data_IF_639750748015
#
_entry.id   IF_639750748015
#
_cell.length_a   1.000
_cell.length_b   1.000
_cell.length_c   1.000
_cell.angle_alpha   90.00
_cell.angle_beta   90.00
_cell.angle_gamma   90.00
#
_symmetry.space_group_name_H-M   'P 1'
#
loop_
_entity.id
_entity.type
_entity.pdbx_description
1 polymer ?
#
# COMPACT_ATOMS: atom_id res chain seq x y z
N UNK A 1 19.69 46.39 -31.78
CA UNK A 1 19.91 45.08 -31.41
C UNK A 1 20.67 44.80 -30.06
N UNK A 2 20.31 44.52 -28.50
CA UNK A 2 20.84 44.86 -27.60
C UNK A 2 21.29 43.11 -27.88
N UNK A 3 22.79 42.77 -28.02
CA UNK A 3 23.34 41.42 -27.55
C UNK A 3 23.10 41.04 -26.37
N UNK A 4 22.49 40.12 -26.03
CA UNK A 4 22.73 38.88 -24.95
C UNK A 4 23.97 38.78 -24.12
N UNK A 5 24.33 39.03 -23.36
CA UNK A 5 25.67 38.66 -22.38
C UNK A 5 25.24 37.11 -22.03
N UNK A 6 26.49 36.57 -22.77
CA UNK A 6 26.77 35.24 -22.70
C UNK A 6 26.87 34.45 -20.91
N UNK A 7 26.90 35.32 -20.61
CA UNK A 7 26.84 35.46 -18.54
C UNK A 7 25.37 35.55 -18.03
N UNK A 8 24.48 36.26 -19.09
CA UNK A 8 23.21 36.08 -18.72
C UNK A 8 22.30 34.42 -18.98
N UNK A 9 22.51 34.54 -20.07
CA UNK A 9 22.63 32.96 -20.62
C UNK A 9 23.14 31.93 -19.89
N UNK A 10 24.27 31.54 -19.46
CA UNK A 10 24.88 30.67 -18.63
C UNK A 10 24.16 30.82 -16.94
N UNK A 11 23.91 32.26 -16.26
CA UNK A 11 22.81 32.21 -15.31
C UNK A 11 21.87 31.35 -14.98
N UNK A 12 21.12 31.73 -16.34
CA UNK A 12 19.53 30.88 -16.58
C UNK A 12 19.86 29.82 -16.69
N UNK A 13 20.58 29.31 -17.45
CA UNK A 13 20.66 27.92 -17.38
C UNK A 13 21.25 27.17 -16.12
N UNK A 14 21.91 27.92 -15.93
CA UNK A 14 22.43 27.42 -13.89
C UNK A 14 21.48 27.62 -13.00
N UNK A 15 20.18 28.61 -13.50
CA UNK A 15 19.21 28.40 -12.41
C UNK A 15 17.92 27.50 -13.03
N UNK A 16 17.97 27.06 -14.14
CA UNK A 16 17.09 26.13 -14.63
C UNK A 16 17.68 24.68 -14.72
N UNK A 17 18.70 24.38 -14.24
CA UNK A 17 19.62 23.39 -14.07
C UNK A 17 19.35 23.30 -11.82
N UNK A 18 19.31 24.32 -11.69
CA UNK A 18 18.61 24.26 -10.10
C UNK A 18 17.13 23.77 -10.28
N UNK A 19 16.42 24.31 -10.96
CA UNK A 19 14.84 23.72 -10.53
C UNK A 19 14.51 22.49 -10.83
N UNK A 20 15.55 21.79 -11.78
CA UNK A 20 15.32 20.73 -12.15
C UNK A 20 15.60 19.68 -11.61
N UNK A 21 16.90 20.14 -10.43
CA UNK A 21 17.10 19.21 -8.93
C UNK A 21 16.34 19.53 -7.99
N UNK A 22 15.36 19.97 -7.79
CA UNK A 22 14.61 20.45 -6.39
C UNK A 22 13.82 19.13 -6.59
N UNK A 23 13.90 17.80 -6.98
CA UNK A 23 12.75 16.92 -5.88
C UNK A 23 14.17 16.56 -5.33
N UNK A 24 14.18 17.34 -3.98
CA UNK A 24 14.49 16.96 -2.49
C UNK A 24 14.24 15.52 -2.23
N UNK A 25 15.44 14.75 -2.41
CA UNK A 25 14.88 13.52 -1.89
C UNK A 25 15.18 13.55 -0.62
N UNK A 26 14.82 13.33 0.29
CA UNK A 26 14.44 13.27 2.07
C UNK A 26 15.13 12.84 2.23
N UNK A 27 16.74 13.62 2.43
CA UNK A 27 17.71 13.17 3.46
C UNK A 27 17.67 13.62 4.89
N UNK A 28 16.79 12.11 4.86
CA UNK A 28 16.86 11.88 6.73
C UNK A 28 16.05 11.20 6.94
N UNK A 29 16.49 9.72 7.60
CA UNK A 29 15.70 8.92 8.25
C UNK A 29 14.15 9.23 8.34
N UNK A 30 12.95 9.28 7.89
CA UNK A 30 11.96 10.26 8.30
C UNK A 30 11.18 8.36 8.62
N UNK A 31 11.33 8.56 9.56
CA UNK A 31 10.08 7.48 10.37
C UNK A 31 8.57 8.10 10.63
N UNK A 32 8.03 7.27 9.46
CA UNK A 32 6.46 7.46 9.81
C UNK A 32 5.20 6.73 10.54
N UNK A 33 5.14 6.68 11.54
CA UNK A 33 3.47 5.66 11.92
C UNK A 33 2.58 6.01 11.55
N UNK A 34 1.72 5.25 10.77
CA UNK A 34 -0.07 5.78 10.57
C UNK A 34 -0.21 5.05 10.96
N UNK A 35 -1.62 4.99 11.51
CA UNK A 35 -2.88 3.79 11.81
C UNK A 35 -3.90 4.52 11.11
N UNK A 36 -4.45 3.02 10.06
CA UNK A 36 -5.37 2.95 9.60
C UNK A 36 -6.47 1.79 9.83
N UNK A 37 -7.65 2.16 8.95
CA UNK A 37 -8.51 1.08 9.49
C UNK A 37 -9.42 0.51 8.39
N UNK A 38 -9.21 -0.82 8.25
CA UNK A 38 -9.94 -1.43 6.95
C UNK A 38 -11.02 -2.25 7.20
N UNK A 39 -12.32 -1.85 6.43
CA UNK A 39 -13.27 -2.01 6.73
C UNK A 39 -13.59 -3.09 5.98
N UNK A 40 -13.79 -4.59 6.00
CA UNK A 40 -14.45 -5.70 5.31
C UNK A 40 -15.91 -6.13 5.27
N UNK A 41 -15.84 -6.34 4.42
CA UNK A 41 -17.84 -7.21 4.43
C UNK A 41 -17.80 -8.71 3.61
N UNK A 42 -17.64 -9.52 4.58
CA UNK A 42 -17.57 -10.59 4.45
C UNK A 42 -19.09 -11.32 3.56
N UNK A 43 -20.38 -10.82 3.09
CA UNK A 43 -21.47 -10.99 3.03
C UNK A 43 -22.05 -9.99 1.90
N UNK A 44 -23.47 -10.20 0.98
CA UNK A 44 -24.12 -9.25 1.22
C UNK A 44 -23.73 -9.25 -0.45
N UNK A 45 -24.64 -8.13 -1.18
CA UNK A 45 -24.33 -7.76 -3.01
C UNK A 45 -22.69 -7.32 -2.88
N UNK A 46 -22.56 -6.29 -2.35
CA UNK A 46 -21.03 -5.81 -2.08
C UNK A 46 -20.07 -5.96 -1.43
N UNK A 47 -19.85 -7.30 -1.04
CA UNK A 47 -19.13 -8.40 -0.31
C UNK A 47 -17.77 -7.77 -0.95
N UNK A 48 -17.16 -7.23 0.13
CA UNK A 48 -15.28 -6.78 -0.04
C UNK A 48 -14.40 -7.72 -0.41
N UNK A 49 -14.72 -9.43 0.05
CA UNK A 49 -14.10 -9.95 0.20
C UNK A 49 -14.29 -11.12 -0.59
N UNK A 50 -14.25 -12.27 -1.53
CA UNK A 50 -14.43 -13.41 -2.10
C UNK A 50 -13.54 -14.25 -2.35
N UNK A 51 -13.25 -15.46 -2.08
CA UNK A 51 -13.25 -16.85 -2.88
C UNK A 51 -12.81 -16.94 -4.55
N UNK A 52 -12.28 -16.55 -5.43
CA UNK A 52 -12.85 -16.14 -6.53
C UNK A 52 -11.96 -17.62 -7.46
N UNK A 53 -11.34 -18.20 -6.71
CA UNK A 53 -10.88 -19.74 -7.49
C UNK A 53 -11.24 -20.70 -5.98
N UNK A 54 -12.22 -22.05 -6.22
CA UNK A 54 -11.84 -22.79 -5.37
C UNK A 54 -10.96 -23.71 -5.42
N UNK A 55 -10.42 -24.52 -4.37
CA UNK A 55 -9.83 -26.16 -4.93
C UNK A 55 -11.15 -27.07 -5.29
N UNK A 56 -9.91 -27.65 -6.16
CA UNK A 56 -10.57 -29.25 -6.67
C UNK A 56 -10.58 -30.31 -6.08
N UNK A 57 -10.36 -29.74 -4.86
CA UNK A 57 -9.73 -30.67 -4.09
C UNK A 57 -10.99 -31.16 -2.80
N UNK A 58 -12.12 -31.77 -2.73
CA UNK A 58 -13.28 -32.14 -1.86
C UNK A 58 -12.56 -31.61 -0.16
N UNK A 59 -12.93 -30.41 0.45
CA UNK A 59 -12.60 -30.21 2.02
C UNK A 59 -10.93 -29.84 1.84
N UNK A 60 -10.48 -29.55 0.76
CA UNK A 60 -9.37 -28.98 0.88
C UNK A 60 -9.25 -27.24 0.43
N UNK A 61 -8.90 -26.37 1.34
CA UNK A 61 -8.41 -24.90 1.48
C UNK A 61 -7.07 -24.59 0.20
N UNK A 62 -6.62 -25.66 0.71
CA UNK A 62 -5.07 -25.22 -0.11
C UNK A 62 -5.34 -24.90 -1.74
N UNK A 63 -4.32 -24.15 -2.49
CA UNK A 63 -5.02 -24.04 -4.01
C UNK A 63 -6.18 -22.91 -4.00
N UNK A 64 -6.62 -22.59 -2.98
CA UNK A 64 -7.93 -21.44 -3.05
C UNK A 64 -7.12 -20.39 -3.57
N UNK A 65 -7.62 -19.17 -4.45
CA UNK A 65 -7.22 -17.93 -4.05
C UNK A 65 -9.08 -16.86 -4.24
N UNK A 66 -8.51 -16.19 -3.20
CA UNK A 66 -9.08 -14.91 -3.18
C UNK A 66 -8.59 -13.44 -3.63
N UNK A 67 -9.52 -12.44 -3.99
CA UNK A 67 -9.62 -11.25 -3.54
C UNK A 67 -10.25 -9.94 -2.34
N UNK A 68 -9.88 -8.90 -2.24
CA UNK A 68 -10.03 -8.11 -1.37
C UNK A 68 -9.98 -7.09 -1.47
N UNK A 69 -11.22 -5.71 -1.71
CA UNK A 69 -11.03 -4.69 -1.92
C UNK A 69 -11.71 -3.86 -0.73
N UNK A 70 -11.40 -3.22 0.51
CA UNK A 70 -12.00 -2.68 1.31
C UNK A 70 -11.24 -1.21 1.44
N UNK A 71 -12.84 -0.94 1.71
CA UNK A 71 -12.49 0.52 2.74
C UNK A 71 -11.40 1.05 3.38
N UNK A 72 -10.33 2.04 3.03
CA UNK A 72 -9.28 2.25 3.94
C UNK A 72 -10.01 3.61 4.67
N UNK A 73 -10.02 3.49 6.14
CA UNK A 73 -10.40 4.97 6.84
C UNK A 73 -9.26 5.35 7.85
N UNK A 74 -9.87 6.92 8.72
CA UNK A 74 -8.56 7.22 9.51
C UNK A 74 -9.07 6.65 10.72
N UNK A 75 -10.32 5.83 11.24
CA UNK A 75 -11.08 5.64 11.98
C UNK A 75 -11.49 4.34 12.01
N UNK A 76 -12.12 4.21 13.01
CA UNK A 76 -12.82 2.48 13.60
C UNK A 76 -14.28 2.23 12.98
N UNK A 77 -15.23 3.89 13.11
CA UNK A 77 -16.28 4.10 12.88
C UNK A 77 -16.30 4.40 11.27
N UNK A 78 -17.00 3.27 10.65
CA UNK A 78 -16.68 3.39 9.22
C UNK A 78 -18.26 4.37 8.82
N UNK A 79 -19.09 5.41 9.41
CA UNK A 79 -19.94 6.44 9.34
C UNK A 79 -19.38 7.73 9.67
N UNK A 80 -18.28 7.51 10.38
CA UNK A 80 -17.70 8.98 11.20
C UNK A 80 -16.17 8.87 10.81
N UNK A 81 -15.86 8.18 10.40
CA UNK A 81 -14.31 7.99 9.76
C UNK A 81 -14.14 8.51 8.60
N UNK A 82 -13.34 9.10 8.32
CA UNK A 82 -12.73 9.47 7.06
C UNK A 82 -12.61 8.75 5.78
N UNK A 83 -12.98 8.49 4.37
CA UNK A 83 -12.33 7.66 3.71
C UNK A 83 -10.70 8.32 3.43
N UNK A 84 -10.08 7.44 3.62
CA UNK A 84 -8.87 7.76 3.14
C UNK A 84 -7.75 6.69 1.44
N UNK A 85 -8.55 5.93 1.55
CA UNK A 85 -8.23 4.98 0.34
C UNK A 85 -8.39 3.80 0.06
N UNK A 86 -7.99 2.98 -0.35
CA UNK A 86 -8.39 1.36 -0.28
C UNK A 86 -7.33 0.57 -0.09
N UNK A 87 -7.74 -0.87 0.53
CA UNK A 87 -6.85 -1.93 1.24
C UNK A 87 -7.29 -2.76 0.09
N UNK A 88 -6.47 -3.25 -0.93
CA UNK A 88 -6.67 -4.30 -2.32
C UNK A 88 -5.49 -5.12 -2.15
N UNK A 89 -6.27 -6.18 -2.29
CA UNK A 89 -5.05 -7.68 -2.29
C UNK A 89 -5.61 -8.65 -2.78
N UNK A 90 -4.62 -9.55 -2.88
CA UNK A 90 -4.73 -11.18 -3.63
C UNK A 90 -3.81 -11.64 -2.62
N UNK A 91 -4.71 -13.31 -2.52
CA UNK A 91 -4.51 -13.94 -1.44
C UNK A 91 -4.10 -15.43 -1.92
N UNK A 92 -3.30 -16.45 -1.92
CA UNK A 92 -3.66 -17.66 -1.92
C UNK A 92 -3.44 -18.81 -0.77
N UNK A 93 -4.12 -19.50 -0.56
CA UNK A 93 -4.14 -20.71 0.54
C UNK A 93 -2.93 -21.68 0.15
N UNK A 94 -1.79 -21.10 0.16
CA UNK A 94 -0.60 -21.61 -0.16
C UNK A 94 0.29 -22.75 0.60
N UNK A 95 -0.04 -22.08 1.72
CA UNK A 95 0.53 -23.24 3.02
C UNK A 95 -0.26 -24.72 2.99
N UNK A 96 0.44 -26.10 2.97
CA UNK A 96 0.07 -27.21 3.15
C UNK A 96 0.59 -27.17 4.75
N UNK A 97 0.83 -26.91 5.42
CA UNK A 97 1.18 -26.58 7.10
C UNK A 97 -0.09 -26.02 7.89
N UNK A 98 -0.48 -26.95 8.81
CA UNK A 98 -1.78 -26.17 9.94
C UNK A 98 -0.95 -25.47 11.10
N UNK A 99 -1.49 -24.50 11.42
CA UNK A 99 -2.95 -23.94 10.75
C UNK A 99 -2.57 -23.76 9.36
N UNK A 100 -3.24 -23.43 8.23
CA UNK A 100 -2.75 -23.32 6.56
C UNK A 100 -2.75 -22.15 6.55
N UNK A 101 -1.84 -21.55 6.02
CA UNK A 101 -1.05 -20.43 5.83
C UNK A 101 -1.53 -19.51 4.36
N UNK A 102 -1.74 -18.17 4.74
CA UNK A 102 -2.01 -17.36 3.35
C UNK A 102 -1.16 -16.59 2.56
N UNK A 103 -0.62 -17.36 1.50
CA UNK A 103 0.40 -15.57 0.59
C UNK A 103 -0.55 -15.11 0.34
N UNK A 104 -0.18 -13.19 0.40
CA UNK A 104 -0.84 -12.49 -0.07
C UNK A 104 0.19 -11.33 -0.72
N UNK A 105 -0.28 -10.73 -1.67
CA UNK A 105 0.24 -9.10 -2.24
C UNK A 105 -0.96 -8.29 -1.86
N UNK A 106 -0.77 -7.39 -1.37
CA UNK A 106 -1.61 -6.47 -0.40
C UNK A 106 -1.06 -4.85 -1.06
N UNK A 107 -1.69 -4.15 -1.38
CA UNK A 107 -1.95 -2.82 -1.66
C UNK A 107 -2.55 -1.73 -0.95
N UNK A 108 -1.89 -0.18 -0.03
CA UNK A 108 -2.56 0.39 0.69
C UNK A 108 -2.73 1.62 -0.46
N UNK A 109 -3.78 1.83 -0.95
CA UNK A 109 -3.88 2.56 -2.46
C UNK A 109 -4.59 4.08 -1.77
N UNK A 110 -3.76 5.19 -1.33
CA UNK A 110 -4.22 6.10 -0.85
C UNK A 110 -4.75 7.04 -1.83
N UNK A 111 -5.92 7.66 -1.45
CA UNK A 111 -6.85 8.60 -2.15
C UNK A 111 -6.93 10.17 -1.86
N UNK A 112 -6.56 10.17 -0.52
CA UNK A 112 -7.06 11.51 0.32
C UNK A 112 -5.99 11.54 1.51
N UNK A 113 -5.61 12.73 1.75
CA UNK A 113 -4.80 13.13 2.83
C UNK A 113 -3.67 13.72 2.09
N UNK A 114 -2.80 13.56 2.87
CA UNK A 114 -1.18 14.02 3.01
C UNK A 114 -0.75 13.46 1.59
N UNK A 115 -1.25 11.41 1.70
CA UNK A 115 -0.51 10.76 1.17
C UNK A 115 -1.31 10.40 -0.52
N UNK A 116 -2.26 10.94 -0.58
CA UNK A 116 -2.93 11.03 -1.57
C UNK A 116 -1.89 10.78 -2.99
N UNK A 117 -2.26 9.88 -4.05
CA UNK A 117 -1.94 9.05 -5.26
C UNK A 117 -0.85 8.35 -4.97
N UNK A 118 -0.24 8.01 -3.60
CA UNK A 118 0.77 6.90 -3.04
C UNK A 118 -0.25 5.74 -2.86
N UNK A 119 1.04 4.80 -2.79
CA UNK A 119 0.82 3.47 -2.29
C UNK A 119 1.73 2.78 -1.38
N UNK A 120 1.35 2.12 -0.82
CA UNK A 120 2.30 1.11 0.37
C UNK A 120 2.16 -0.45 -0.16
N UNK A 121 3.20 -0.96 -0.35
CA UNK A 121 3.21 -2.81 -0.82
C UNK A 121 3.54 -3.48 0.14
N UNK A 122 2.63 -4.70 0.53
CA UNK A 122 3.00 -5.29 1.20
C UNK A 122 3.03 -6.96 0.89
N UNK A 123 3.94 -7.48 1.24
CA UNK A 123 3.25 -9.01 0.59
C UNK A 123 4.54 -10.22 1.46
N UNK A 124 4.00 -11.37 1.44
CA UNK A 124 4.25 -12.44 2.42
C UNK A 124 3.15 -13.26 2.70
N UNK A 125 3.68 -14.24 3.45
CA UNK A 125 2.89 -15.02 4.40
C UNK A 125 2.01 -14.91 5.40
N UNK A 126 1.01 -14.82 5.49
CA UNK A 126 -0.21 -14.93 6.81
C UNK A 126 0.11 -16.13 7.46
N UNK A 127 0.68 -16.55 8.50
CA UNK A 127 0.74 -17.61 9.22
C UNK A 127 -0.12 -18.12 10.63
N UNK A 128 -1.03 -16.83 11.01
CA UNK A 128 -1.73 -16.92 12.32
C UNK A 128 -2.57 -16.08 11.72
N UNK A 129 -4.06 -16.68 12.05
CA UNK A 129 -4.98 -15.37 12.06
C UNK A 129 -5.61 -14.93 13.39
N UNK A 130 -5.20 -15.19 14.39
CA UNK A 130 -5.51 -15.04 15.96
C UNK A 130 -4.75 -13.81 16.83
N UNK A 131 -3.67 -13.67 16.22
CA UNK A 131 -2.64 -13.07 16.68
C UNK A 131 -1.77 -11.74 16.07
N UNK A 132 -1.61 -10.49 16.54
CA UNK A 132 -1.18 -9.46 16.04
C UNK A 132 0.57 -9.89 15.23
N UNK A 133 -0.01 -9.58 13.64
CA UNK A 133 0.82 -10.15 12.69
C UNK A 133 2.27 -8.90 12.37
N UNK A 134 3.24 -9.05 12.27
CA UNK A 134 4.20 -8.25 11.29
C UNK A 134 4.31 -8.54 9.89
N UNK A 135 4.48 -7.86 9.08
CA UNK A 135 4.02 -8.04 7.81
C UNK A 135 5.13 -6.65 7.21
N UNK A 136 6.32 -7.22 6.01
CA UNK A 136 7.15 -6.49 5.83
C UNK A 136 6.95 -5.47 4.74
N UNK A 137 6.74 -4.25 4.82
CA UNK A 137 6.68 -3.14 3.68
C UNK A 137 7.86 -3.67 2.44
N UNK A 138 7.10 -3.75 1.19
CA UNK A 138 8.15 -4.50 0.37
C UNK A 138 8.68 -3.13 -0.68
N UNK A 139 7.71 -2.09 -0.32
CA UNK A 139 8.49 -0.43 -1.28
C UNK A 139 6.81 0.17 -1.33
N UNK A 140 7.34 1.15 -2.35
CA UNK A 140 5.69 2.09 -2.38
C UNK A 140 5.81 2.85 -3.54
N UNK A 141 5.00 3.82 -3.61
CA UNK A 141 4.79 4.80 -5.28
C UNK A 141 5.17 6.36 -4.29
N UNK A 142 5.59 7.16 -4.98
CA UNK A 142 5.43 8.43 -4.80
C UNK A 142 6.39 8.93 -3.43
N UNK A 143 5.49 9.86 -2.67
CA UNK A 143 6.20 9.93 -1.18
C UNK A 143 6.95 8.46 -0.14
N UNK A 144 6.23 6.98 -0.69
CA UNK A 144 6.79 6.07 -0.30
C UNK A 144 7.94 5.29 -1.30
N UNK A 145 8.17 5.87 -2.64
CA UNK A 145 8.79 5.87 -3.32
C UNK A 145 9.88 4.09 -3.12
N UNK A 146 10.67 4.50 -1.82
CA UNK A 146 11.91 4.05 -1.27
C UNK A 146 12.02 3.56 0.16
N UNK A 147 10.02 3.15 0.25
CA UNK A 147 9.83 3.14 2.12
C UNK A 147 10.17 1.63 2.35
N UNK A 148 10.67 1.39 3.28
CA UNK A 148 10.51 -0.07 3.95
C UNK A 148 10.45 0.27 5.41
N UNK A 149 9.73 -1.26 5.75
CA UNK A 149 9.45 -0.53 7.17
C UNK A 149 8.59 -2.17 7.79
N UNK A 150 7.53 -2.20 8.22
CA UNK A 150 6.62 -2.97 8.21
C UNK A 150 5.15 -2.84 8.54
N UNK A 151 3.74 -3.65 8.64
CA UNK A 151 2.87 -3.02 9.20
C UNK A 151 2.37 -4.18 10.33
N UNK A 152 1.67 -3.81 11.43
CA UNK A 152 0.77 -4.53 12.43
C UNK A 152 -0.57 -4.63 12.03
N UNK A 153 -1.17 -5.80 11.98
CA UNK A 153 -2.70 -6.19 11.67
C UNK A 153 -2.60 -6.91 13.44
N UNK A 154 -3.50 -5.84 13.87
CA UNK A 154 -4.43 -6.04 15.34
C UNK A 154 -5.66 -7.02 14.72
#
# INVERSE_FOLDING_TARGET
>A
MGSSSPLCLLLLLLLASAAAVAHAWPGDNVWKHTLVYTHEKLTGPNSTWLITVQSQLRGDNFRQFGVEDNELRDGPDPLRSSLCGRFQALFALAGLVSPPGMESAVNFLFTAGMFRRSIVCVSGPILDFESTRERKIMGGTDVFLVARGYTFKH
#
